data_IF_947993218183
#
_entry.id   IF_947993218183
#
_cell.length_a   1.000
_cell.length_b   1.000
_cell.length_c   1.000
_cell.angle_alpha   90.00
_cell.angle_beta   90.00
_cell.angle_gamma   90.00
#
_symmetry.space_group_name_H-M   'P 1'
#
loop_
_entity.id
_entity.type
_entity.pdbx_description
1 polymer ?
#
# COMPACT_ATOMS: atom_id res chain seq x y z
N UNK A 1 -25.68 -10.37 43.78
CA UNK A 1 -24.49 -11.01 44.31
C UNK A 1 -24.44 -11.93 42.64
N UNK A 2 -23.95 -12.05 41.66
CA UNK A 2 -22.35 -11.98 41.42
C UNK A 2 -21.59 -11.00 40.39
N UNK A 3 -21.03 -10.49 40.51
CA UNK A 3 -20.23 -9.51 39.13
C UNK A 3 -19.29 -10.40 38.50
N UNK A 4 -19.14 -9.52 37.58
CA UNK A 4 -17.63 -9.78 36.45
C UNK A 4 -17.62 -11.21 36.00
N UNK A 5 -17.82 -11.08 34.42
CA UNK A 5 -16.78 -11.55 33.14
C UNK A 5 -16.50 -10.38 32.51
N UNK A 6 -15.65 -9.70 32.07
CA UNK A 6 -14.78 -9.22 31.58
C UNK A 6 -14.62 -9.68 30.47
N UNK A 7 -14.61 -9.31 29.12
CA UNK A 7 -14.69 -9.75 27.86
C UNK A 7 -14.91 -9.03 26.77
N UNK A 8 -13.97 -7.51 27.30
CA UNK A 8 -14.27 -6.96 25.35
C UNK A 8 -13.23 -6.83 25.26
N UNK A 9 -12.89 -7.70 24.72
CA UNK A 9 -11.26 -8.29 24.26
C UNK A 9 -11.36 -8.44 22.75
N UNK A 10 -11.08 -7.40 22.13
CA UNK A 10 -10.52 -7.53 20.31
C UNK A 10 -11.91 -7.52 19.59
N UNK A 11 -12.42 -6.49 19.43
CA UNK A 11 -13.11 -6.48 18.34
C UNK A 11 -12.15 -5.91 17.10
N UNK A 12 -10.82 -6.41 16.92
CA UNK A 12 -10.37 -6.16 15.40
C UNK A 12 -11.52 -5.91 14.24
N UNK A 13 -11.54 -4.55 14.01
CA UNK A 13 -12.74 -3.89 13.24
C UNK A 13 -11.72 -4.01 12.22
N UNK A 14 -12.13 -5.05 11.27
CA UNK A 14 -11.70 -5.67 9.81
C UNK A 14 -12.91 -4.99 9.13
N UNK A 15 -12.63 -3.33 9.12
CA UNK A 15 -13.93 -3.23 8.24
C UNK A 15 -12.63 -3.26 6.59
N UNK A 16 -12.85 -3.75 5.98
CA UNK A 16 -12.84 -4.00 4.41
C UNK A 16 -13.17 -2.72 3.82
N UNK A 17 -11.78 -1.94 3.83
CA UNK A 17 -11.21 -0.56 3.21
C UNK A 17 -12.02 -0.73 2.27
N UNK A 18 -13.60 0.49 1.96
CA UNK A 18 -14.31 0.57 0.82
C UNK A 18 -13.31 0.97 -0.37
N UNK A 19 -13.45 0.69 -1.57
CA UNK A 19 -12.82 0.98 -2.83
C UNK A 19 -12.83 3.05 -2.62
N UNK A 20 -14.15 3.25 -1.99
CA UNK A 20 -14.15 4.43 -2.13
C UNK A 20 -13.05 5.33 -1.31
N UNK A 21 -13.05 4.69 0.42
CA UNK A 21 -11.88 4.87 1.35
C UNK A 21 -10.79 5.15 0.89
N UNK A 22 -10.07 4.29 0.14
CA UNK A 22 -9.16 3.93 -0.42
C UNK A 22 -8.29 5.22 -1.44
N UNK A 23 -9.38 5.94 -2.46
CA UNK A 23 -9.56 6.87 -3.21
C UNK A 23 -9.47 8.24 -2.33
N UNK A 24 -10.00 8.24 -1.03
CA UNK A 24 -10.53 9.41 -0.35
C UNK A 24 -8.98 9.30 0.07
N UNK A 25 -8.39 8.17 1.06
CA UNK A 25 -6.92 8.14 1.83
C UNK A 25 -5.80 8.61 0.73
N UNK A 26 -6.04 7.97 -0.95
CA UNK A 26 -4.88 8.74 -2.03
C UNK A 26 -4.29 9.96 -1.85
N UNK A 27 -5.17 10.82 -1.46
CA UNK A 27 -5.08 12.52 -0.74
C UNK A 27 -4.81 12.99 0.15
N UNK A 28 -4.34 11.79 1.09
CA UNK A 28 -3.62 12.16 2.40
C UNK A 28 -2.51 13.20 2.34
N UNK A 29 -2.55 14.08 3.31
CA UNK A 29 -1.48 15.17 3.31
C UNK A 29 -0.12 14.65 3.27
N UNK A 30 0.06 13.30 4.12
CA UNK A 30 1.49 12.76 3.90
C UNK A 30 0.99 11.57 3.29
N UNK A 31 2.06 11.69 2.78
CA UNK A 31 2.54 9.78 1.40
C UNK A 31 2.38 8.40 2.46
N UNK A 32 2.31 8.54 3.52
CA UNK A 32 1.91 7.54 4.40
C UNK A 32 1.37 7.96 5.40
N UNK A 33 0.05 7.17 5.68
CA UNK A 33 -0.78 7.15 6.86
C UNK A 33 -0.10 6.71 8.28
N UNK A 34 0.74 7.60 8.95
CA UNK A 34 1.79 6.88 10.31
C UNK A 34 0.20 6.61 11.39
N UNK A 35 -0.64 7.03 11.55
CA UNK A 35 -1.71 6.77 12.47
C UNK A 35 -2.39 5.22 11.87
N UNK A 36 -2.50 4.90 10.50
CA UNK A 36 -3.41 3.79 10.35
C UNK A 36 -1.86 2.68 10.44
N UNK A 37 -0.46 2.86 10.15
CA UNK A 37 0.75 1.99 10.81
C UNK A 37 0.80 1.78 12.53
N UNK A 38 0.50 3.26 12.80
CA UNK A 38 0.76 2.96 14.29
C UNK A 38 -0.43 2.04 14.74
N UNK A 39 -1.43 1.95 14.56
CA UNK A 39 -2.24 0.86 14.88
C UNK A 39 -1.91 -0.63 15.38
N UNK A 40 -0.57 -1.23 14.26
CA UNK A 40 0.14 -2.08 14.40
C UNK A 40 1.39 -2.37 14.64
N UNK A 41 1.85 -1.15 14.65
CA UNK A 41 3.62 -0.71 15.63
C UNK A 41 2.98 -0.34 17.09
N UNK A 42 2.05 -0.17 17.72
CA UNK A 42 1.93 0.55 18.67
C UNK A 42 2.53 1.64 19.70
N UNK A 43 2.61 2.25 17.91
CA UNK A 43 3.44 3.75 18.38
C UNK A 43 4.84 3.45 18.55
N UNK A 44 5.33 2.29 18.15
CA UNK A 44 6.84 2.28 18.08
C UNK A 44 7.58 2.85 16.87
N UNK A 45 8.18 3.52 17.23
CA UNK A 45 8.68 4.59 16.31
C UNK A 45 10.22 3.64 15.24
N UNK A 46 10.74 3.34 15.99
CA UNK A 46 11.99 2.29 15.42
C UNK A 46 11.52 0.92 14.72
N UNK A 47 10.30 0.25 15.03
CA UNK A 47 9.37 -0.59 14.66
C UNK A 47 8.88 0.12 13.17
N UNK A 48 8.03 0.97 13.28
CA UNK A 48 7.55 2.13 11.90
C UNK A 48 8.67 2.35 10.76
N UNK A 49 9.71 2.39 11.77
CA UNK A 49 10.97 3.28 10.36
C UNK A 49 11.47 1.94 9.54
N UNK A 50 11.35 0.37 10.52
CA UNK A 50 11.63 -1.05 10.14
C UNK A 50 11.02 -1.73 9.02
N UNK A 51 9.47 -1.38 9.23
CA UNK A 51 8.62 -1.67 8.28
C UNK A 51 8.62 -1.27 7.21
N UNK A 52 8.60 0.64 7.04
CA UNK A 52 8.83 1.22 5.82
C UNK A 52 9.86 1.43 5.06
N UNK A 53 10.88 0.86 5.67
CA UNK A 53 12.41 0.79 5.45
C UNK A 53 12.27 -0.51 4.29
N UNK A 54 11.41 -1.84 4.53
CA UNK A 54 11.35 -2.67 4.02
C UNK A 54 10.47 -2.78 3.11
N UNK A 55 9.27 -1.67 3.27
CA UNK A 55 8.22 -1.98 2.17
C UNK A 55 9.06 -0.59 1.03
N UNK A 56 10.06 0.11 1.42
CA UNK A 56 10.33 0.87 0.35
C UNK A 56 11.28 0.09 -0.33
N UNK A 57 11.99 -1.37 0.42
CA UNK A 57 12.82 -1.90 -0.92
C UNK A 57 12.06 -2.78 -1.38
N UNK A 58 11.31 -3.40 -0.77
CA UNK A 58 10.40 -4.03 -1.68
C UNK A 58 9.62 -3.73 -2.44
N UNK A 59 9.02 -2.16 -2.68
CA UNK A 59 8.50 -1.67 -4.18
C UNK A 59 9.70 -1.56 -5.35
N UNK A 60 11.08 -1.50 -5.00
CA UNK A 60 11.80 -1.50 -5.99
C UNK A 60 11.50 -2.57 -6.79
N UNK A 61 11.27 -3.70 -6.18
CA UNK A 61 11.34 -5.28 -6.72
C UNK A 61 9.48 -5.38 -7.77
N UNK A 62 8.77 -4.89 -6.93
CA UNK A 62 7.66 -4.68 -7.26
C UNK A 62 7.27 -4.10 -8.67
N UNK A 63 7.91 -2.90 -8.52
CA UNK A 63 7.96 -1.67 -9.43
C UNK A 63 8.66 -2.48 -10.75
N UNK A 64 9.64 -2.85 -10.25
CA UNK A 64 10.65 -3.96 -11.86
C UNK A 64 9.75 -4.97 -12.17
N UNK A 65 9.09 -5.85 -11.14
CA UNK A 65 7.98 -7.13 -12.15
C UNK A 65 6.92 -6.70 -12.81
N UNK A 66 6.71 -5.36 -12.65
CA UNK A 66 5.65 -4.62 -13.57
C UNK A 66 5.84 -4.76 -14.38
N UNK A 67 7.03 -3.77 -14.71
CA UNK A 67 8.16 -2.78 -16.16
C UNK A 67 8.40 -4.61 -17.00
N UNK A 68 8.54 -5.54 -16.19
CA UNK A 68 8.88 -6.76 -16.70
C UNK A 68 7.44 -7.77 -17.13
N UNK A 69 6.18 -7.45 -16.76
CA UNK A 69 5.34 -8.67 -17.24
C UNK A 69 3.97 -7.80 -17.38
N UNK A 70 4.45 -6.11 -18.54
CA UNK A 70 3.46 -5.65 -19.64
C UNK A 70 2.79 -6.04 -20.36
N UNK A 71 3.55 -7.35 -21.25
CA UNK A 71 2.31 -8.01 -22.08
C UNK A 71 2.36 -9.47 -21.22
N UNK A 72 2.30 -9.79 -20.02
CA UNK A 72 2.13 -11.17 -19.11
C UNK A 72 1.19 -10.49 -18.59
N UNK A 73 0.10 -11.11 -18.92
CA UNK A 73 -0.93 -11.13 -18.09
C UNK A 73 -1.25 -11.75 -16.59
N UNK A 74 -0.74 -12.13 -16.48
CA UNK A 74 -0.37 -13.09 -14.62
C UNK A 74 0.42 -12.57 -13.61
N UNK A 75 1.60 -12.58 -14.26
CA UNK A 75 2.81 -11.53 -13.78
C UNK A 75 2.19 -10.27 -13.41
N UNK A 76 1.58 -9.57 -14.51
CA UNK A 76 0.52 -8.60 -14.22
C UNK A 76 -0.21 -8.28 -12.85
N UNK A 77 -0.75 -9.13 -13.16
CA UNK A 77 -2.07 -9.48 -11.90
C UNK A 77 -1.33 -9.64 -10.35
N UNK A 78 -0.42 -10.91 -10.38
CA UNK A 78 0.24 -11.26 -9.51
C UNK A 78 1.18 -9.70 -8.62
N UNK A 79 1.74 -8.91 -9.60
CA UNK A 79 2.66 -7.74 -9.48
C UNK A 79 1.81 -6.85 -8.55
N UNK A 80 0.53 -6.37 -9.25
CA UNK A 80 -0.39 -5.48 -8.86
C UNK A 80 -0.87 -5.78 -7.64
N UNK A 81 -1.70 -6.87 -7.06
CA UNK A 81 -2.53 -7.54 -6.28
C UNK A 81 -1.57 -7.65 -5.19
N UNK A 82 -0.08 -7.97 -5.32
CA UNK A 82 0.90 -7.94 -4.58
C UNK A 82 1.29 -7.00 -3.61
N UNK A 83 2.18 -5.73 -4.50
CA UNK A 83 2.01 -4.29 -4.23
C UNK A 83 0.86 -3.70 -3.36
N UNK A 84 -0.47 -3.63 -4.04
CA UNK A 84 -2.05 -3.45 -3.44
C UNK A 84 -1.86 -3.66 -2.12
N UNK A 85 -1.60 -4.93 -1.91
CA UNK A 85 -2.36 -5.36 -0.85
C UNK A 85 -1.02 -5.20 0.83
N UNK A 86 0.51 -5.18 -0.10
CA UNK A 86 1.46 -4.38 1.32
C UNK A 86 1.30 -3.19 1.11
N UNK A 87 1.05 -2.14 0.35
CA UNK A 87 0.83 -0.70 0.43
C UNK A 87 -0.18 0.00 1.07
N UNK A 88 -1.34 -1.11 1.09
CA UNK A 88 -2.17 -1.26 1.94
C UNK A 88 -2.23 -1.39 3.77
N UNK A 89 -1.21 -2.15 3.67
CA UNK A 89 -0.61 -2.97 5.32
C UNK A 89 0.40 -1.58 5.65
N UNK A 90 0.70 -0.84 5.21
CA UNK A 90 2.03 0.06 5.94
C UNK A 90 0.81 1.85 5.88
N UNK A 91 -0.20 2.19 4.84
CA UNK A 91 -1.00 2.87 5.00
C UNK A 91 -0.28 3.97 3.79
N UNK A 92 0.28 3.29 2.83
CA UNK A 92 0.49 3.67 1.24
C UNK A 92 -0.78 3.90 0.50
N UNK A 93 -1.75 5.05 0.67
CA UNK A 93 -2.56 4.62 0.05
C UNK A 93 -2.94 4.57 -1.68
N UNK A 94 -2.18 5.94 -1.93
CA UNK A 94 -1.77 6.37 -3.23
C UNK A 94 -1.03 5.26 -4.00
N UNK A 95 -0.24 4.43 -3.57
CA UNK A 95 0.36 3.05 -4.13
C UNK A 95 -0.64 2.17 -4.17
N UNK A 96 -1.53 1.81 -3.22
CA UNK A 96 -2.76 1.26 -3.38
C UNK A 96 -4.08 1.58 -4.52
N UNK A 97 -3.87 2.58 -4.22
CA UNK A 97 -5.12 3.29 -5.28
C UNK A 97 -4.66 2.92 -6.58
N UNK A 98 -3.21 3.10 -7.19
CA UNK A 98 -2.54 3.47 -8.31
C UNK A 98 -2.42 2.06 -8.77
N UNK A 99 -2.09 1.30 -8.05
CA UNK A 99 -2.07 -0.41 -8.50
C UNK A 99 -3.78 -1.04 -8.84
N UNK A 100 -4.60 -0.44 -7.70
CA UNK A 100 -5.76 -0.99 -7.79
C UNK A 100 -6.31 -0.62 -9.40
N UNK A 101 -6.21 0.74 -9.46
CA UNK A 101 -6.42 0.86 -11.46
C UNK A 101 -5.67 0.52 -12.01
N UNK A 102 -4.57 -0.05 -11.58
CA UNK A 102 -3.35 -0.86 -12.75
C UNK A 102 -3.99 -2.28 -12.72
N UNK A 103 -4.37 -3.21 -11.57
CA UNK A 103 -4.93 -4.66 -12.10
C UNK A 103 -5.99 -4.71 -12.69
N UNK A 104 -7.04 -3.42 -13.02
CA UNK A 104 -8.15 -3.65 -14.19
C UNK A 104 -7.38 -3.43 -15.57
N UNK A 105 -6.25 -3.20 -15.47
CA UNK A 105 -5.51 -3.07 -16.97
C UNK A 105 -5.34 -4.36 -17.60
N UNK A 106 -5.84 -5.52 -17.45
CA UNK A 106 -5.93 -6.61 -17.76
C UNK A 106 -6.59 -7.01 -19.02
N UNK A 107 -6.18 -8.41 -19.67
CA UNK A 107 -6.30 -8.63 -21.22
C UNK A 107 -6.24 -7.72 -22.03
N UNK A 108 -7.17 -7.62 -23.27
CA UNK A 108 -6.60 -6.34 -23.99
C UNK A 108 -6.45 -4.61 -23.55
N UNK A 109 -6.00 -4.76 -22.78
CA UNK A 109 -6.10 -3.51 -22.19
C UNK A 109 -4.06 -3.15 -22.90
N UNK A 110 -4.19 -1.46 -23.31
CA UNK A 110 -2.96 -1.30 -23.88
C UNK A 110 -1.95 -1.12 -23.42
N UNK A 111 -0.73 -1.66 -24.33
CA UNK A 111 0.23 -1.70 -23.69
C UNK A 111 1.00 -0.39 -23.11
N UNK A 112 0.68 0.74 -23.52
CA UNK A 112 0.29 2.29 -23.50
C UNK A 112 -0.12 2.47 -22.04
N UNK A 113 -1.45 2.16 -21.56
CA UNK A 113 -1.63 2.13 -20.42
C UNK A 113 -1.20 1.27 -19.03
N UNK A 114 -0.74 0.36 -19.19
CA UNK A 114 0.22 -0.47 -18.18
C UNK A 114 1.72 0.66 -17.95
N UNK A 115 1.91 1.13 -18.98
CA UNK A 115 3.09 1.59 -19.04
C UNK A 115 2.88 2.98 -18.31
N UNK A 116 1.56 3.69 -18.22
CA UNK A 116 1.72 4.73 -17.81
C UNK A 116 0.72 4.62 -16.46
N UNK A 117 0.29 2.94 -15.86
CA UNK A 117 0.19 3.24 -14.53
C UNK A 117 1.58 2.72 -13.87
N UNK A 118 2.18 2.10 -14.51
CA UNK A 118 3.76 1.74 -14.21
C UNK A 118 4.63 2.89 -13.67
N UNK A 119 4.38 4.23 -14.38
CA UNK A 119 5.23 5.43 -14.24
C UNK A 119 4.15 6.06 -12.85
N UNK A 120 3.27 5.94 -13.02
CA UNK A 120 2.09 6.15 -11.71
C UNK A 120 2.37 5.88 -10.28
N UNK A 121 2.36 4.33 -10.49
CA UNK A 121 3.01 3.63 -9.36
C UNK A 121 4.28 4.07 -8.96
N UNK A 122 5.05 4.52 -9.64
CA UNK A 122 6.85 5.03 -10.03
C UNK A 122 6.94 6.21 -8.65
N UNK A 123 5.99 7.10 -9.42
CA UNK A 123 5.65 8.42 -8.98
C UNK A 123 5.66 8.46 -7.08
N UNK A 124 4.61 7.66 -6.97
CA UNK A 124 3.93 7.25 -5.52
C UNK A 124 4.71 6.89 -4.49
N UNK A 125 5.54 5.65 -4.88
CA UNK A 125 6.88 5.01 -4.71
C UNK A 125 7.70 5.56 -4.38
N UNK A 126 7.69 6.95 -4.84
CA UNK A 126 8.99 7.45 -5.18
C UNK A 126 9.07 8.80 -3.74
N UNK A 127 7.80 9.24 -3.64
CA UNK A 127 7.19 10.29 -2.94
C UNK A 127 7.19 9.56 -1.85
N UNK A 128 6.68 7.93 -1.19
CA UNK A 128 6.61 7.23 -0.02
C UNK A 128 8.19 7.38 0.58
N UNK A 129 9.02 7.09 -0.48
CA UNK A 129 10.94 6.66 -0.36
C UNK A 129 10.88 8.15 0.21
N UNK A 130 11.04 9.34 -0.30
CA UNK A 130 11.59 10.65 -0.08
C UNK A 130 10.71 11.10 1.37
N UNK A 131 9.51 10.95 1.64
CA UNK A 131 8.83 11.34 3.01
C UNK A 131 9.47 10.25 4.36
N UNK A 132 10.15 8.73 4.00
CA UNK A 132 10.46 7.65 4.62
C UNK A 132 11.88 8.65 5.04
N UNK A 133 12.65 9.05 4.19
CA UNK A 133 13.99 10.02 3.95
C UNK A 133 13.92 11.03 5.09
N UNK A 134 12.98 11.78 4.68
CA UNK A 134 12.66 12.78 5.49
C UNK A 134 12.78 12.96 7.01
N UNK A 135 11.87 11.95 7.19
CA UNK A 135 11.09 11.37 8.71
C UNK A 135 12.07 11.13 9.27
N UNK A 136 13.11 10.35 8.94
CA UNK A 136 13.96 9.64 9.75
C UNK A 136 15.44 9.48 9.36
N UNK A 137 15.72 10.40 8.70
CA UNK A 137 17.18 10.88 8.32
C UNK A 137 17.71 11.77 10.17
#
# INVERSE_FOLDING_TARGET
MFANQSSRDLEYNNKSVSPIDEYVNAHCEDAVDLEHLGRYTMGNFELEQEILQLFCDQCVDYVSSLKTSLEDPEGWKQATHALKGSARGVGAWRIAAETQVAELLMGDALYTDRVSAVHAIGFAVEEVAGFVKLKYA
#
